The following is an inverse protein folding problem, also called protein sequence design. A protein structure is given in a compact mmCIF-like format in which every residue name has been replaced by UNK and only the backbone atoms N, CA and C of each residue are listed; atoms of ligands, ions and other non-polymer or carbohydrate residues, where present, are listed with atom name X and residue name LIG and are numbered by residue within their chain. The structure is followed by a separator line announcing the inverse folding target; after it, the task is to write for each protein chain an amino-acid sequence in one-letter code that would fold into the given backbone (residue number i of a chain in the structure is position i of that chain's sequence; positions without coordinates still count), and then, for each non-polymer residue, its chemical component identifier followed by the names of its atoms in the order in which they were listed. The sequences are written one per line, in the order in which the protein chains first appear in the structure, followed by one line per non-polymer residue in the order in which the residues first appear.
data_IF_389313787596
#
_entry.id   IF_389313787596
#
_cell.length_a   1.000
_cell.length_b   1.000
_cell.length_c   1.000
_cell.angle_alpha   90.00
_cell.angle_beta   90.00
_cell.angle_gamma   90.00
#
_symmetry.space_group_name_H-M   'P 1'
#
loop_
_entity.id
_entity.type
_entity.pdbx_description
1 polymer ?
#
# COMPACT_ATOMS: atom_id res chain seq x y z
N UNK A 1 -0.84 13.41 -6.54
CA UNK A 1 -0.08 12.68 -7.39
C UNK A 1 0.64 10.98 -7.13
N UNK A 2 0.73 10.52 -8.30
CA UNK A 2 1.01 8.72 -8.06
C UNK A 2 2.65 8.40 -7.93
N UNK A 3 3.47 9.01 -6.88
CA UNK A 3 4.99 8.44 -6.85
C UNK A 3 5.16 7.15 -7.16
N UNK A 4 5.49 6.42 -8.14
CA UNK A 4 6.03 4.96 -7.74
C UNK A 4 7.24 4.34 -7.71
N UNK A 5 7.25 3.58 -6.19
CA UNK A 5 8.25 3.13 -5.56
C UNK A 5 8.28 1.64 -5.29
N UNK A 6 9.24 1.15 -4.84
CA UNK A 6 9.05 -0.08 -4.25
C UNK A 6 9.52 -0.31 -2.79
N UNK A 7 9.21 -0.82 -1.60
CA UNK A 7 9.82 -0.97 -0.64
C UNK A 7 10.87 -1.87 0.22
N UNK A 8 11.06 -1.93 0.72
CA UNK A 8 12.98 -1.86 1.23
C UNK A 8 12.29 -3.23 2.44
N UNK A 9 11.34 -3.99 1.89
CA UNK A 9 11.11 -4.96 2.86
C UNK A 9 11.19 -6.30 2.12
N UNK A 10 10.37 -7.55 3.04
CA UNK A 10 10.58 -8.45 2.44
C UNK A 10 9.11 -8.78 1.89
N UNK A 11 8.27 -8.61 3.27
CA UNK A 11 6.85 -8.14 2.60
C UNK A 11 6.54 -6.76 3.61
N UNK A 12 5.49 -6.23 2.35
CA UNK A 12 4.87 -5.04 3.61
C UNK A 12 3.16 -5.34 3.57
N UNK A 13 3.05 -5.06 4.55
CA UNK A 13 1.97 -5.32 5.03
C UNK A 13 0.89 -4.18 5.15
N UNK A 14 -0.32 -3.58 4.40
CA UNK A 14 -1.37 -2.34 4.58
C UNK A 14 -2.73 -2.88 5.24
N UNK A 15 -3.00 -1.82 6.23
CA UNK A 15 -4.15 -2.17 6.50
C UNK A 15 -5.26 -1.30 6.71
N UNK A 16 -6.56 -1.42 5.68
CA UNK A 16 -7.55 0.03 5.76
C UNK A 16 -7.77 0.49 7.21
N UNK A 17 -8.15 1.26 7.60
CA UNK A 17 -8.70 1.81 8.84
C UNK A 17 -10.12 2.61 8.87
N UNK A 18 -10.55 3.16 7.78
CA UNK A 18 -11.38 4.36 8.23
C UNK A 18 -12.17 3.77 6.39
N UNK A 19 -13.55 4.60 6.44
CA UNK A 19 -14.13 4.82 5.41
C UNK A 19 -14.25 6.29 5.38
N UNK A 20 -15.23 6.77 4.30
CA UNK A 20 -15.71 8.50 4.40
C UNK A 20 -14.75 9.44 3.73
N UNK A 21 -14.05 8.58 2.72
CA UNK A 21 -13.18 9.12 1.75
C UNK A 21 -13.16 8.73 0.68
N UNK A 22 -12.83 9.73 -0.49
CA UNK A 22 -13.13 9.60 -1.66
C UNK A 22 -11.72 9.64 -2.08
N UNK A 23 -11.48 8.45 -3.68
CA UNK A 23 -10.14 7.97 -4.22
C UNK A 23 -9.71 7.40 -3.44
N UNK A 24 -7.93 7.57 -3.68
CA UNK A 24 -6.89 7.16 -2.68
C UNK A 24 -6.96 5.23 -3.56
N UNK A 25 -6.73 4.50 -2.41
CA UNK A 25 -6.03 3.13 -2.86
C UNK A 25 -4.57 3.15 -3.15
N UNK A 26 -4.12 1.86 -3.26
CA UNK A 26 -2.74 1.65 -3.78
C UNK A 26 -2.91 0.92 -5.28
N UNK A 27 -1.89 1.70 -5.65
CA UNK A 27 -1.91 0.82 -7.24
C UNK A 27 -0.24 0.14 -7.84
N UNK A 28 -0.50 -0.53 -7.63
CA UNK A 28 0.43 -1.90 -8.22
C UNK A 28 1.15 -1.79 -10.03
N UNK A 29 1.87 -0.59 -10.17
CA UNK A 29 2.79 -0.80 -11.48
C UNK A 29 2.58 -1.89 -12.55
N UNK A 30 2.98 -2.94 -12.27
CA UNK A 30 3.33 -3.95 -13.18
C UNK A 30 2.00 -5.15 -13.39
N UNK A 31 1.44 -5.10 -11.98
CA UNK A 31 -0.01 -5.97 -12.25
C UNK A 31 -0.89 -4.89 -13.02
N UNK A 32 -1.17 -3.32 -12.59
CA UNK A 32 -1.48 -2.63 -13.48
C UNK A 32 -3.48 -2.87 -12.62
N UNK A 33 -3.02 -3.41 -11.24
CA UNK A 33 -3.60 -3.37 -10.32
C UNK A 33 -3.77 -2.01 -9.26
N UNK A 34 -5.57 -1.68 -8.86
CA UNK A 34 -5.70 -0.55 -8.27
C UNK A 34 -6.48 -1.30 -7.04
N UNK A 35 -5.83 -1.32 -5.78
CA UNK A 35 -6.78 -2.16 -4.75
C UNK A 35 -6.87 -0.78 -3.67
N UNK A 36 -8.45 -1.01 -3.47
CA UNK A 36 -9.04 -0.51 -2.30
C UNK A 36 -9.67 -0.99 -1.48
N UNK A 37 -9.19 -0.80 -0.07
CA UNK A 37 -9.52 -1.75 1.39
C UNK A 37 -10.53 -1.06 2.06
N UNK A 38 -10.76 -1.85 2.41
CA UNK A 38 -12.61 -1.88 3.62
C UNK A 38 -11.88 -1.94 4.74
N UNK A 39 -12.73 -1.48 5.63
CA UNK A 39 -11.98 -1.52 7.12
C UNK A 39 -11.75 -2.75 7.66
N UNK A 40 -10.53 -2.67 8.13
CA UNK A 40 -10.19 -3.93 8.57
C UNK A 40 -9.42 -5.14 7.65
N UNK A 41 -9.73 -4.84 6.48
CA UNK A 41 -9.04 -5.58 5.42
C UNK A 41 -7.39 -5.25 5.03
N UNK A 42 -6.49 -6.24 5.08
CA UNK A 42 -5.64 -5.93 4.92
C UNK A 42 -4.93 -6.95 3.38
N UNK A 43 -3.60 -6.12 3.37
CA UNK A 43 -3.25 -6.73 1.78
C UNK A 43 -1.61 -6.98 2.43
N UNK A 44 -0.85 -8.00 1.72
CA UNK A 44 0.52 -8.06 1.81
C UNK A 44 1.08 -8.14 0.49
N UNK A 45 2.39 -7.57 -0.10
CA UNK A 45 2.80 -7.53 -0.79
C UNK A 45 4.02 -7.47 -0.80
N UNK A 46 5.16 -8.17 -1.44
CA UNK A 46 6.26 -8.16 -1.60
C UNK A 46 6.99 -7.01 -1.96
N UNK A 47 8.15 -6.67 -1.10
CA UNK A 47 8.60 -5.41 -1.31
C UNK A 47 9.34 -4.99 -2.36
N UNK A 48 9.68 -5.80 -3.40
CA UNK A 48 10.74 -6.25 -4.43
C UNK A 48 10.41 -5.07 -5.31
N UNK A 49 11.01 -5.29 -6.66
CA UNK A 49 11.30 -4.12 -7.71
C UNK A 49 9.81 -4.78 -8.59
N UNK A 50 9.90 -6.03 -8.56
CA UNK A 50 8.06 -6.15 -9.31
C UNK A 50 7.02 -5.65 -8.62
N UNK A 51 6.95 -5.44 -7.35
CA UNK A 51 5.60 -4.55 -7.09
C UNK A 51 6.15 -3.02 -6.71
N UNK A 52 6.47 -2.21 -7.49
CA UNK A 52 6.40 -0.94 -8.03
C UNK A 52 5.24 -1.08 -7.55
N UNK A 53 4.52 0.38 -7.03
CA UNK A 53 3.43 0.86 -6.37
C UNK A 53 3.41 2.13 -5.95
N UNK A 54 2.28 2.76 -5.65
CA UNK A 54 2.23 4.25 -5.20
C UNK A 54 0.60 4.48 -4.79
N UNK A 55 0.46 5.53 -3.64
CA UNK A 55 -0.67 5.56 -3.51
C UNK A 55 -1.38 6.71 -4.38
N UNK A 56 -2.64 6.42 -4.39
CA UNK A 56 -3.39 7.37 -5.50
C UNK A 56 -4.14 8.51 -4.51
N UNK A 57 -4.02 9.88 -4.99
CA UNK A 57 -4.20 10.89 -4.38
C UNK A 57 -5.90 10.66 -4.01
N UNK A 58 -5.88 11.15 -2.15
CA UNK A 58 -7.92 11.13 -1.57
C UNK A 58 -8.13 12.29 -2.37
N UNK A 59 -9.21 12.63 -2.74
CA UNK A 59 -9.93 13.43 -3.72
C UNK A 59 -10.96 14.03 -2.65
N UNK A 60 -11.33 13.18 -1.14
CA UNK A 60 -12.16 13.92 -0.41
C UNK A 60 -11.85 13.30 0.69
N UNK A 61 -11.98 13.98 1.67
CA UNK A 61 -11.73 13.27 2.96
C UNK A 61 -10.41 12.77 4.05
N UNK A 62 -10.42 11.88 4.46
CA UNK A 62 -9.14 11.65 5.15
C UNK A 62 -9.28 10.38 5.30
N UNK A 63 -7.93 9.77 4.09
CA UNK A 63 -7.86 8.19 4.48
C UNK A 63 -6.61 7.88 5.76
N UNK A 64 -7.05 7.01 6.33
CA UNK A 64 -6.03 6.39 7.53
C UNK A 64 -6.16 4.90 6.88
N UNK A 65 -4.33 4.82 6.92
CA UNK A 65 -4.32 3.29 7.21
C UNK A 65 -2.88 2.58 7.87
N UNK A 66 -3.04 1.54 8.39
CA UNK A 66 -1.71 1.07 9.08
C UNK A 66 -0.73 0.13 8.13
N UNK A 67 0.72 0.60 7.97
CA UNK A 67 1.65 0.31 7.12
C UNK A 67 2.65 -0.46 7.86
N UNK A 68 2.75 -1.96 7.63
CA UNK A 68 3.82 -2.58 8.59
C UNK A 68 5.00 -2.93 7.27
N UNK A 69 6.21 -2.97 7.93
CA UNK A 69 7.30 -3.06 6.60
C UNK A 69 7.78 -4.59 7.05
N UNK A 70 8.11 -5.62 6.87
CA UNK A 70 8.74 -6.90 7.39
C UNK A 70 9.86 -6.67 7.12
N UNK A 71 10.64 -7.19 8.05
CA UNK A 71 12.40 -6.92 7.32
C UNK A 71 12.88 -8.13 8.14
N UNK A 72 14.02 -9.15 7.76
CA UNK A 72 15.08 -9.58 8.34
C UNK A 72 15.31 -9.25 9.62
N UNK A 73 15.52 -10.28 10.74
CA UNK A 73 15.96 -9.84 12.31
C UNK A 73 17.12 -9.38 12.09
N UNK A 74 17.96 -10.19 11.56
CA UNK A 74 19.19 -10.00 11.09
C UNK A 74 20.11 -10.11 9.90
N UNK A 75 19.61 -8.68 9.43
CA UNK A 75 20.06 -8.74 8.05
C UNK A 75 21.34 -7.97 8.25
N UNK A 76 22.55 -8.44 8.10
CA UNK A 76 23.92 -7.72 8.12
C UNK A 76 24.28 -7.07 7.27
#
# INVERSE_FOLDING_TARGET
HLDLHHDDSIVTLVVGLNKGFEGGGTYFYNQRSLINLEIGEAIFHPGGLTHLHGARPVTSGTRYTLVSFIKPMFAN
#
